data_IF_772036617084
#
_entry.id   IF_772036617084
#
_cell.length_a   1.000
_cell.length_b   1.000
_cell.length_c   1.000
_cell.angle_alpha   90.00
_cell.angle_beta   90.00
_cell.angle_gamma   90.00
#
_symmetry.space_group_name_H-M   'P 1'
#
loop_
_entity.id
_entity.type
_entity.pdbx_description
1 polymer ?
#
# COMPACT_ATOMS: atom_id res chain seq x y z
N UNK A 1 -13.29 -17.38 -33.50
CA UNK A 1 -11.96 -17.71 -32.52
C UNK A 1 -12.43 -18.06 -31.23
N UNK A 2 -12.07 -19.24 -30.69
CA UNK A 2 -12.28 -19.82 -29.81
C UNK A 2 -12.21 -19.09 -28.25
N UNK A 3 -13.13 -19.13 -27.62
CA UNK A 3 -13.15 -18.53 -25.97
C UNK A 3 -11.48 -18.78 -25.40
N UNK A 4 -10.93 -19.75 -25.31
CA UNK A 4 -9.87 -20.12 -25.00
C UNK A 4 -8.82 -19.53 -26.03
N UNK A 5 -8.45 -19.10 -26.86
CA UNK A 5 -7.69 -18.72 -27.50
C UNK A 5 -7.72 -16.93 -27.32
N UNK A 6 -8.85 -16.19 -27.15
CA UNK A 6 -9.17 -14.97 -26.52
C UNK A 6 -8.55 -14.77 -25.16
N UNK A 7 -8.86 -15.69 -24.42
CA UNK A 7 -8.85 -15.59 -22.91
C UNK A 7 -7.38 -15.23 -22.68
N UNK A 8 -6.05 -16.48 -23.49
CA UNK A 8 -5.03 -16.39 -23.63
C UNK A 8 -4.66 -15.39 -24.26
N UNK A 9 -4.92 -14.55 -25.07
CA UNK A 9 -4.33 -13.15 -25.28
C UNK A 9 -4.60 -12.36 -24.95
N UNK A 10 -5.63 -12.26 -23.75
CA UNK A 10 -5.79 -11.15 -22.85
C UNK A 10 -4.93 -11.60 -21.49
N UNK A 11 -4.84 -12.85 -21.10
CA UNK A 11 -4.06 -13.05 -20.09
C UNK A 11 -2.41 -12.77 -20.66
N UNK A 12 -2.03 -12.74 -22.10
CA UNK A 12 -0.58 -12.71 -22.54
C UNK A 12 -0.68 -11.08 -22.26
N UNK A 13 -1.25 -9.87 -22.87
CA UNK A 13 -1.48 -8.93 -22.75
C UNK A 13 -1.25 -8.09 -21.30
N UNK A 14 -1.99 -9.06 -20.89
CA UNK A 14 -1.75 -8.15 -19.07
C UNK A 14 -0.59 -8.44 -18.45
N UNK A 15 -0.04 -9.74 -18.75
CA UNK A 15 1.03 -9.84 -18.53
C UNK A 15 2.49 -9.07 -18.80
N UNK A 16 2.31 -8.91 -20.06
CA UNK A 16 3.68 -7.59 -21.08
C UNK A 16 3.12 -6.53 -20.40
N UNK A 17 2.19 -5.69 -19.90
CA UNK A 17 1.32 -4.65 -19.26
C UNK A 17 2.43 -4.91 -17.94
N UNK A 18 2.19 -5.69 -16.94
CA UNK A 18 2.51 -5.70 -15.69
C UNK A 18 3.76 -5.44 -16.06
N UNK A 19 4.64 -6.57 -16.70
CA UNK A 19 5.87 -6.73 -16.65
C UNK A 19 6.55 -5.21 -16.99
N UNK A 20 6.41 -4.65 -17.88
CA UNK A 20 6.91 -2.91 -18.55
C UNK A 20 6.61 -2.55 -17.18
N UNK A 21 5.16 -2.19 -16.56
CA UNK A 21 5.24 -1.53 -15.59
C UNK A 21 6.41 -2.02 -14.06
N UNK A 22 6.31 -2.60 -14.00
CA UNK A 22 7.18 -3.32 -12.93
C UNK A 22 8.85 -2.86 -13.39
N UNK A 23 9.27 -3.04 -14.45
CA UNK A 23 10.28 -2.61 -14.98
C UNK A 23 10.62 -1.25 -15.02
N UNK A 24 9.90 -0.29 -15.24
CA UNK A 24 9.30 1.11 -14.53
C UNK A 24 9.57 1.53 -13.35
N UNK A 25 8.94 0.82 -12.27
CA UNK A 25 8.93 1.12 -10.74
C UNK A 25 10.25 0.58 -10.56
N UNK A 26 11.19 -0.75 -11.04
CA UNK A 26 11.87 -1.18 -10.57
C UNK A 26 13.13 -0.01 -11.03
N UNK A 27 12.81 0.55 -12.02
CA UNK A 27 14.26 1.76 -12.88
C UNK A 27 13.99 3.15 -11.86
N UNK A 28 13.20 3.19 -11.11
CA UNK A 28 12.87 4.57 -10.33
C UNK A 28 12.99 4.31 -9.03
N UNK A 29 13.24 3.27 -8.70
CA UNK A 29 13.34 3.07 -7.27
C UNK A 29 15.08 3.27 -7.41
N UNK A 30 15.64 2.42 -8.63
CA UNK A 30 17.31 1.88 -8.37
C UNK A 30 17.72 3.47 -8.83
N UNK A 31 17.09 4.65 -9.70
CA UNK A 31 17.26 5.83 -9.75
C UNK A 31 17.41 6.68 -8.85
N UNK A 32 16.49 6.45 -7.95
CA UNK A 32 16.20 6.86 -6.63
C UNK A 32 16.65 6.57 -5.34
N UNK A 33 17.65 5.06 -5.18
CA UNK A 33 18.63 4.68 -4.21
C UNK A 33 19.97 5.36 -4.74
N UNK A 34 20.24 5.56 -6.00
CA UNK A 34 21.04 6.15 -6.47
C UNK A 34 21.52 7.93 -5.97
N UNK A 35 20.27 8.19 -6.11
CA UNK A 35 20.07 10.38 -5.91
C UNK A 35 20.39 9.74 -4.36
N UNK A 36 19.36 9.18 -3.33
CA UNK A 36 19.56 9.62 -2.16
C UNK A 36 21.02 9.36 -1.68
N UNK A 37 21.79 8.31 -1.97
CA UNK A 37 23.28 8.16 -1.83
C UNK A 37 24.25 9.50 -1.91
N UNK A 38 23.81 10.23 -3.40
CA UNK A 38 24.78 11.46 -3.88
C UNK A 38 24.04 12.38 -2.93
N UNK A 39 22.83 12.36 -2.38
CA UNK A 39 22.26 13.54 -1.35
C UNK A 39 22.56 13.69 -0.29
N UNK A 40 22.87 12.37 0.43
CA UNK A 40 23.66 12.50 2.02
C UNK A 40 25.16 12.65 1.39
N UNK A 41 26.10 12.10 0.55
CA UNK A 41 27.41 12.71 0.34
C UNK A 41 27.13 14.19 0.46
N UNK A 42 26.23 15.11 -0.55
CA UNK A 42 26.27 16.36 -0.80
C UNK A 42 25.95 16.90 0.02
N UNK A 43 24.93 16.71 1.10
CA UNK A 43 24.45 17.08 2.14
C UNK A 43 25.42 17.15 3.90
N UNK A 44 26.52 16.23 3.65
CA UNK A 44 27.84 15.79 4.44
C UNK A 44 28.75 16.75 3.79
N UNK A 45 29.22 16.91 2.43
CA UNK A 45 30.37 17.48 1.99
C UNK A 45 29.64 19.40 2.62
N UNK A 46 28.77 19.57 2.00
CA UNK A 46 28.00 21.02 2.61
C UNK A 46 28.45 21.55 3.62
N UNK A 47 28.10 20.38 4.78
CA UNK A 47 27.88 20.29 6.46
C UNK A 47 29.99 20.95 6.15
N UNK A 48 30.23 20.48 6.29
CA UNK A 48 32.20 20.17 5.97
C UNK A 48 32.20 21.79 5.42
N UNK A 49 31.57 22.10 4.17
CA UNK A 49 32.02 23.44 3.88
C UNK A 49 31.54 24.48 4.25
N UNK A 50 30.04 24.76 4.70
CA UNK A 50 30.04 25.33 5.68
C UNK A 50 31.01 25.77 7.61
N UNK A 51 31.38 24.82 7.81
CA UNK A 51 32.71 24.90 8.98
C UNK A 51 33.73 25.67 8.36
N UNK A 52 34.33 25.23 6.77
CA UNK A 52 35.40 25.97 6.37
C UNK A 52 34.92 27.14 5.91
N UNK A 53 33.92 27.43 5.19
CA UNK A 53 33.28 28.95 5.33
C UNK A 53 33.43 29.88 6.19
N UNK A 54 32.77 29.57 7.53
CA UNK A 54 32.55 30.28 8.57
C UNK A 54 34.34 30.35 9.31
N UNK A 55 35.11 29.66 8.70
CA UNK A 55 36.21 30.09 9.53
C UNK A 55 37.03 30.59 8.40
N UNK A 56 37.00 30.32 6.97
CA UNK A 56 37.71 31.11 6.02
C UNK A 56 37.54 32.27 5.79
N UNK A 57 35.96 32.57 5.43
CA UNK A 57 35.28 33.29 5.04
C UNK A 57 35.29 34.31 5.78
N UNK A 58 34.18 33.97 7.25
CA UNK A 58 33.51 34.77 7.82
C UNK A 58 34.24 35.15 9.25
N UNK A 59 35.99 34.56 9.21
CA UNK A 59 36.94 34.87 10.55
C UNK A 59 36.39 34.12 11.52
N UNK A 60 35.56 33.51 12.10
CA UNK A 60 35.09 32.54 13.22
C UNK A 60 35.87 31.98 13.54
N UNK A 61 36.09 31.85 15.17
CA UNK A 61 37.03 31.03 15.63
C UNK A 61 36.58 29.59 15.52
N UNK A 62 37.42 28.33 15.63
CA UNK A 62 36.45 27.14 15.67
C UNK A 62 34.90 26.60 16.31
N UNK A 63 35.22 27.12 17.66
CA UNK A 63 33.76 27.14 18.09
C UNK A 63 32.67 27.59 17.83
N UNK A 64 33.10 29.19 17.45
CA UNK A 64 31.69 29.80 16.70
C UNK A 64 31.30 29.21 15.42
N UNK A 65 32.33 28.90 14.51
CA UNK A 65 31.57 27.93 13.16
C UNK A 65 31.25 27.27 13.58
N UNK A 66 31.36 25.92 14.62
CA UNK A 66 30.74 24.73 14.78
C UNK A 66 29.50 24.88 15.39
N UNK A 67 29.37 25.95 16.42
CA UNK A 67 27.77 26.74 16.82
C UNK A 67 27.23 26.91 15.51
N UNK A 68 27.34 27.78 14.76
CA UNK A 68 26.83 28.07 13.39
C UNK A 68 26.28 26.83 12.59
N UNK A 69 27.44 25.94 12.64
CA UNK A 69 26.73 24.78 11.64
C UNK A 69 25.02 24.04 12.64
N UNK A 70 25.92 24.27 13.72
CA UNK A 70 25.15 23.36 14.36
C UNK A 70 23.84 23.82 14.70
N UNK A 71 23.50 25.25 14.67
CA UNK A 71 22.04 26.35 14.62
C UNK A 71 21.62 25.71 13.33
N UNK A 72 22.76 25.98 11.87
CA UNK A 72 21.90 25.20 10.24
C UNK A 72 21.10 24.14 10.34
N UNK A 73 22.02 23.16 11.33
CA UNK A 73 21.52 21.80 11.19
C UNK A 73 19.92 21.61 11.95
N UNK A 74 20.41 22.29 13.18
CA UNK A 74 19.26 22.45 14.26
C UNK A 74 17.87 22.81 13.64
N UNK A 75 18.05 24.13 12.64
CA UNK A 75 17.10 24.85 11.76
C UNK A 75 16.43 23.85 10.26
N UNK A 76 17.21 22.89 10.08
CA UNK A 76 16.57 22.33 8.79
C UNK A 76 16.18 21.21 9.56
N UNK A 77 16.30 20.12 10.67
CA UNK A 77 15.92 19.46 12.10
C UNK A 77 14.35 19.88 12.27
N UNK A 78 13.95 20.80 12.28
CA UNK A 78 12.62 20.98 12.74
C UNK A 78 12.37 21.47 12.00
N UNK A 79 12.44 22.55 10.17
CA UNK A 79 11.65 22.21 8.59
C UNK A 79 10.83 20.82 9.09
N UNK A 80 12.23 20.16 8.78
CA UNK A 80 12.14 18.85 7.95
C UNK A 80 10.99 17.92 8.91
N UNK A 81 11.36 18.03 10.11
CA UNK A 81 10.62 17.18 11.34
C UNK A 81 9.07 17.24 11.48
N UNK A 82 8.78 19.58 11.41
CA UNK A 82 7.31 19.84 11.29
C UNK A 82 6.64 19.22 9.87
N UNK A 83 7.57 18.99 8.58
CA UNK A 83 6.70 18.77 7.48
C UNK A 83 6.95 17.17 7.51
N UNK A 84 7.72 16.01 8.24
CA UNK A 84 7.45 14.50 8.31
C UNK A 84 6.43 14.83 9.23
N UNK A 85 5.98 15.28 10.58
CA UNK A 85 4.82 15.34 11.05
C UNK A 85 3.57 15.84 10.22
N UNK A 86 3.71 16.17 9.04
CA UNK A 86 2.40 16.82 8.69
C UNK A 86 1.66 15.67 8.09
N UNK A 87 0.51 14.71 8.65
CA UNK A 87 0.39 13.27 8.09
C UNK A 87 -1.35 14.40 7.43
N UNK A 88 -1.14 14.62 5.91
CA UNK A 88 -2.56 14.80 5.19
C UNK A 88 -2.24 13.48 4.61
N UNK A 89 -3.32 12.73 4.96
CA UNK A 89 -3.63 11.80 3.84
C UNK A 89 -3.87 12.01 2.39
N UNK A 90 -3.07 11.83 1.61
CA UNK A 90 -3.38 12.12 0.31
C UNK A 90 -4.47 11.53 -0.44
N UNK A 91 -5.57 12.08 -1.62
CA UNK A 91 -6.29 11.59 -1.90
C UNK A 91 -5.98 10.25 -3.01
N UNK A 92 -4.40 9.90 -3.09
CA UNK A 92 -4.62 8.60 -3.53
C UNK A 92 -4.54 7.50 -2.29
N UNK A 93 -4.21 7.52 -1.40
CA UNK A 93 -4.60 6.91 -0.05
C UNK A 93 -6.29 6.78 0.27
N UNK A 94 -6.76 8.03 0.60
CA UNK A 94 -8.41 8.37 0.74
C UNK A 94 -8.84 6.69 -0.35
N UNK A 95 -8.38 6.94 -1.55
CA UNK A 95 -9.44 6.62 -2.57
C UNK A 95 -8.92 4.62 -2.18
N UNK A 96 -7.35 4.39 -2.45
CA UNK A 96 -7.18 3.30 -1.80
C UNK A 96 -7.53 2.55 -0.91
N UNK A 97 -7.93 3.24 0.29
CA UNK A 97 -9.03 3.04 1.91
C UNK A 97 -10.17 2.15 0.93
N UNK A 98 -10.94 3.61 0.69
CA UNK A 98 -12.53 3.66 -0.35
C UNK A 98 -12.56 2.38 -0.85
N UNK A 99 -11.38 1.89 -1.98
CA UNK A 99 -11.60 1.15 -2.45
C UNK A 99 -11.39 -0.25 -1.98
N UNK A 100 -10.86 -0.26 -1.54
CA UNK A 100 -10.32 -1.84 -0.36
C UNK A 100 -11.49 -1.84 0.27
N UNK A 101 -12.11 -0.96 0.98
CA UNK A 101 -13.20 -1.21 1.85
C UNK A 101 -14.40 -1.66 0.94
N UNK A 102 -14.80 -0.99 -0.22
CA UNK A 102 -16.01 -1.45 -1.04
C UNK A 102 -15.30 -2.75 -1.61
N UNK A 103 -14.07 -2.95 -2.06
CA UNK A 103 -14.03 -4.56 -2.47
C UNK A 103 -13.79 -5.83 -1.46
N UNK A 104 -13.33 -5.26 0.04
CA UNK A 104 -13.73 -6.07 0.76
C UNK A 104 -15.29 -6.67 1.02
N UNK A 105 -15.91 -5.46 0.97
CA UNK A 105 -17.86 -5.66 1.19
C UNK A 105 -18.30 -6.70 0.31
N UNK A 106 -18.15 -6.45 -0.94
CA UNK A 106 -18.08 -7.20 -2.47
C UNK A 106 -17.53 -8.38 -1.84
N UNK A 107 -16.70 -8.92 -1.68
CA UNK A 107 -16.09 -9.83 -1.24
C UNK A 107 -17.26 -11.17 -0.34
N UNK A 108 -17.61 -10.28 0.45
CA UNK A 108 -18.14 -10.69 1.79
C UNK A 108 -19.20 -11.26 1.05
N UNK A 109 -20.14 -10.26 0.28
CA UNK A 109 -21.37 -10.41 -0.59
C UNK A 109 -21.27 -11.89 -1.48
N UNK A 110 -20.44 -11.65 -2.36
CA UNK A 110 -20.42 -13.07 -2.99
C UNK A 110 -20.10 -14.20 -2.05
N UNK A 111 -19.33 -14.40 -1.56
CA UNK A 111 -19.07 -15.56 -0.68
C UNK A 111 -20.52 -16.10 0.58
N UNK A 112 -21.38 -14.55 0.92
CA UNK A 112 -22.41 -14.83 1.41
C UNK A 112 -23.51 -15.73 0.54
N UNK A 113 -23.28 -14.99 -1.27
CA UNK A 113 -24.39 -15.54 -1.74
C UNK A 113 -24.07 -16.51 -2.26
N UNK A 114 -22.51 -17.31 -2.69
CA UNK A 114 -22.14 -18.23 -3.16
C UNK A 114 -22.37 -19.19 -1.83
N UNK A 115 -22.82 -19.33 -0.33
CA UNK A 115 -22.78 -20.31 0.65
C UNK A 115 -24.51 -20.53 0.93
N UNK A 116 -25.08 -19.18 0.20
CA UNK A 116 -26.51 -19.21 0.37
C UNK A 116 -26.82 -20.06 -0.61
N UNK A 117 -26.91 -19.92 -2.27
CA UNK A 117 -26.91 -20.86 -2.85
C UNK A 117 -26.42 -22.39 -2.85
N UNK A 118 -25.42 -22.59 -2.09
CA UNK A 118 -24.50 -23.71 -1.71
C UNK A 118 -25.53 -24.42 -0.86
N UNK A 119 -25.93 -23.67 0.12
CA UNK A 119 -27.14 -24.51 1.34
C UNK A 119 -28.75 -24.47 0.34
N UNK A 120 -29.11 -23.34 -0.49
CA UNK A 120 -30.41 -24.04 -1.30
C UNK A 120 -30.11 -24.63 -2.07
N UNK A 121 -28.98 -25.13 -2.79
CA UNK A 121 -28.84 -26.01 -4.55
C UNK A 121 -28.08 -27.19 -3.86
N UNK A 122 -27.30 -27.02 -3.01
CA UNK A 122 -26.52 -28.09 -2.96
C UNK A 122 -26.40 -28.96 -1.93
N UNK A 123 -25.53 -30.51 -1.79
CA UNK A 123 -26.47 -31.42 -1.16
C UNK A 123 -26.56 -31.19 0.42
N UNK A 124 -25.86 -30.46 1.05
CA UNK A 124 -25.65 -30.07 1.94
C UNK A 124 -27.18 -29.27 2.67
N UNK A 125 -27.65 -28.24 2.01
CA UNK A 125 -29.09 -27.70 1.72
C UNK A 125 -29.63 -28.75 1.91
N UNK A 126 -29.90 -29.53 0.97
CA UNK A 126 -30.84 -31.24 0.80
C UNK A 126 -30.68 -32.01 2.20
N UNK A 127 -29.69 -32.03 3.03
CA UNK A 127 -29.95 -32.93 4.07
C UNK A 127 -30.30 -32.22 5.21
N UNK A 128 -30.26 -30.79 5.24
CA UNK A 128 -30.48 -29.84 6.15
C UNK A 128 -32.17 -29.36 6.44
N UNK A 129 -32.58 -29.24 4.89
CA UNK A 129 -34.02 -28.97 4.67
C UNK A 129 -34.68 -30.98 4.96
N UNK A 130 -34.13 -31.85 4.65
CA UNK A 130 -34.63 -32.89 5.08
C UNK A 130 -34.78 -33.20 7.02
N UNK A 131 -33.67 -33.17 7.19
CA UNK A 131 -34.20 -32.69 8.77
C UNK A 131 -34.52 -31.90 9.55
N UNK A 132 -34.72 -30.44 9.06
CA UNK A 132 -35.85 -29.91 9.30
C UNK A 132 -37.17 -30.11 9.32
N UNK A 133 -37.78 -30.50 7.99
CA UNK A 133 -38.71 -31.14 8.02
C UNK A 133 -38.79 -32.87 8.53
N UNK A 134 -38.24 -33.82 9.36
CA UNK A 134 -38.61 -34.40 9.89
C UNK A 134 -38.63 -34.14 11.97
N UNK A 135 -37.82 -33.16 12.25
CA UNK A 135 -38.59 -32.23 13.22
C UNK A 135 -39.91 -31.75 13.21
N UNK A 136 -40.12 -31.10 12.63
CA UNK A 136 -41.48 -30.46 11.90
C UNK A 136 -42.49 -31.28 11.94
N UNK A 137 -42.30 -32.62 11.34
CA UNK A 137 -43.06 -33.43 11.21
C UNK A 137 -43.49 -34.06 12.30
N UNK A 138 -42.23 -34.48 13.34
CA UNK A 138 -42.40 -34.79 14.59
C UNK A 138 -43.14 -34.31 15.52
N UNK A 139 -42.95 -32.91 15.49
CA UNK A 139 -43.78 -31.96 15.95
C UNK A 139 -45.12 -32.06 16.20
N UNK A 140 -45.70 -31.77 14.94
CA UNK A 140 -46.67 -31.53 14.48
C UNK A 140 -47.71 -32.84 14.36
N UNK A 141 -47.04 -33.76 15.01
CA UNK A 141 -47.53 -34.85 15.65
C UNK A 141 -48.50 -36.03 14.39
N UNK A 142 -48.08 -36.12 12.81
CA UNK A 142 -48.14 -36.76 11.74
C UNK A 142 -47.92 -38.05 11.59
N UNK A 143 -48.15 -38.49 12.90
CA UNK A 143 -47.90 -40.20 13.20
C UNK A 143 -49.03 -41.38 12.15
N UNK A 144 -48.37 -41.91 11.30
CA UNK A 144 -49.30 -43.10 10.90
C UNK A 144 -48.32 -43.85 11.35
#
# INVERSE_FOLDING_TARGET
>A
MKPIDLGQDVLSAQGQILSRSAMRIGRRVAYGIVAAVFLLFTALSFHGFLWAFFIDVAGLSYVKSALCVIGIDLLFVVIFGLLAARSIPDPVEIEARIRRDRKLVELKQAVAMTALTGLVFGPAGRFTIKRLLGIVRNLLGLRK
#
